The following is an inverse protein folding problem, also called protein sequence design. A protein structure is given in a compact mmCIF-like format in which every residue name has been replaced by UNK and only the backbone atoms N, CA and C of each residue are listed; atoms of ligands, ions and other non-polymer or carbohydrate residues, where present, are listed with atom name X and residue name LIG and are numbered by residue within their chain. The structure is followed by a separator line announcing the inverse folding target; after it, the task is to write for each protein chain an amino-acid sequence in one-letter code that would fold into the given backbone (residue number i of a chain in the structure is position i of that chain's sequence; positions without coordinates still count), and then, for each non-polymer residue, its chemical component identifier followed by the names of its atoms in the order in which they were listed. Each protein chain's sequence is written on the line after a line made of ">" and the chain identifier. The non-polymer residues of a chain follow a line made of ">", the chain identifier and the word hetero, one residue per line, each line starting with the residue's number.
data_IF_181877538149
#
_entry.id   IF_181877538149
#
_cell.length_a   1.000
_cell.length_b   1.000
_cell.length_c   1.000
_cell.angle_alpha   90.00
_cell.angle_beta   90.00
_cell.angle_gamma   90.00
#
_symmetry.space_group_name_H-M   'P 1'
#
loop_
_entity.id
_entity.type
_entity.pdbx_description
1 polymer ?
#
# COMPACT_ATOMS: atom_id res chain seq x y z
N UNK A 1 29.77 -9.27 -18.68
CA UNK A 1 29.22 -9.06 -20.24
C UNK A 1 29.42 -7.29 -19.33
N UNK A 2 29.27 -6.35 -20.60
CA UNK A 2 29.52 -4.58 -20.26
C UNK A 2 27.28 -4.42 -19.89
N UNK A 3 27.20 -4.16 -18.79
CA UNK A 3 26.17 -3.70 -18.50
C UNK A 3 25.57 -2.42 -19.08
N UNK A 4 24.55 -2.45 -20.25
CA UNK A 4 23.89 -1.71 -20.79
C UNK A 4 23.21 -0.61 -19.68
N UNK A 5 23.41 0.71 -19.67
CA UNK A 5 22.43 1.80 -18.94
C UNK A 5 21.36 1.57 -19.45
N UNK A 6 20.34 1.36 -18.28
CA UNK A 6 18.94 1.52 -18.78
C UNK A 6 18.66 2.79 -19.14
N UNK A 7 17.97 2.92 -20.02
CA UNK A 7 17.31 4.12 -20.82
C UNK A 7 15.77 4.18 -20.87
N UNK A 8 14.61 5.14 -20.82
CA UNK A 8 13.30 5.39 -21.32
C UNK A 8 12.73 4.10 -22.52
N UNK A 9 13.59 3.87 -23.22
CA UNK A 9 13.51 2.99 -24.27
C UNK A 9 14.05 1.57 -24.22
N UNK A 10 14.53 1.16 -23.24
CA UNK A 10 14.98 0.11 -22.84
C UNK A 10 13.86 -1.32 -22.58
N UNK A 11 13.89 -2.15 -23.18
CA UNK A 11 13.09 -3.25 -23.30
C UNK A 11 12.83 -4.06 -22.04
N UNK A 12 11.73 -4.65 -21.72
CA UNK A 12 11.98 -5.34 -20.49
C UNK A 12 12.54 -6.52 -20.22
N UNK A 13 13.22 -7.17 -21.59
CA UNK A 13 14.34 -8.00 -21.52
C UNK A 13 15.36 -7.43 -20.56
N UNK A 14 15.68 -6.19 -21.72
CA UNK A 14 16.74 -5.57 -21.03
C UNK A 14 16.87 -4.71 -19.59
N UNK A 15 16.05 -4.83 -19.23
CA UNK A 15 15.40 -4.38 -17.24
C UNK A 15 15.59 -5.46 -16.50
N UNK A 16 15.24 -6.85 -17.26
CA UNK A 16 15.11 -8.10 -16.62
C UNK A 16 16.94 -8.65 -16.50
N UNK A 17 17.73 -8.64 -17.60
CA UNK A 17 19.05 -8.73 -17.65
C UNK A 17 19.71 -7.92 -16.72
N UNK A 18 19.03 -6.38 -16.53
CA UNK A 18 19.97 -5.40 -15.87
C UNK A 18 19.58 -6.21 -14.33
N UNK A 19 18.17 -6.43 -13.55
CA UNK A 19 18.01 -6.54 -12.69
C UNK A 19 18.37 -7.98 -11.89
N UNK A 20 19.04 -9.08 -13.32
CA UNK A 20 19.60 -10.25 -12.72
C UNK A 20 20.92 -9.73 -12.75
N UNK A 21 21.50 -8.89 -13.04
CA UNK A 21 23.52 -8.58 -12.86
C UNK A 21 23.32 -7.99 -11.52
N UNK A 22 22.29 -7.52 -10.74
CA UNK A 22 22.15 -6.88 -9.60
C UNK A 22 21.56 -7.71 -8.24
N UNK A 23 21.44 -9.00 -8.82
CA UNK A 23 20.79 -9.33 -7.17
C UNK A 23 22.12 -10.35 -6.56
N UNK A 24 21.52 -10.29 -5.03
CA UNK A 24 22.44 -10.35 -4.05
C UNK A 24 21.59 -11.72 -3.11
N UNK A 25 22.28 -13.00 -2.94
CA UNK A 25 21.60 -13.91 -2.25
C UNK A 25 21.93 -13.48 -1.07
N UNK A 26 22.77 -12.95 -0.51
CA UNK A 26 22.79 -12.28 1.04
C UNK A 26 21.51 -11.61 1.25
N UNK A 27 20.63 -10.72 0.71
CA UNK A 27 19.89 -10.06 0.55
C UNK A 27 18.46 -10.68 0.82
N UNK A 28 18.13 -11.44 -0.32
CA UNK A 28 17.49 -12.84 -0.66
C UNK A 28 17.29 -13.86 0.83
N UNK A 29 18.37 -14.10 1.35
CA UNK A 29 18.70 -14.75 2.36
C UNK A 29 17.56 -13.71 3.68
N UNK A 30 17.94 -12.64 3.53
CA UNK A 30 17.37 -11.69 4.80
C UNK A 30 15.72 -11.50 4.20
N UNK A 31 15.40 -11.77 3.90
CA UNK A 31 13.94 -11.38 3.45
C UNK A 31 13.13 -12.29 3.91
N UNK A 32 13.67 -13.69 3.77
CA UNK A 32 13.31 -14.45 4.21
C UNK A 32 12.84 -14.49 6.30
N UNK A 33 13.44 -13.71 6.81
CA UNK A 33 13.24 -13.06 8.43
C UNK A 33 12.25 -12.42 8.16
N UNK A 34 11.31 -11.97 7.27
CA UNK A 34 10.11 -11.18 7.28
C UNK A 34 8.98 -12.14 6.60
N UNK A 35 9.07 -13.02 6.81
CA UNK A 35 7.75 -14.05 6.06
C UNK A 35 8.15 -13.53 4.65
N UNK A 36 8.79 -13.04 3.75
CA UNK A 36 8.47 -12.71 2.02
C UNK A 36 9.13 -14.11 1.84
N UNK A 37 8.34 -14.88 0.51
CA UNK A 37 8.61 -15.20 -0.48
C UNK A 37 9.99 -14.96 -1.08
N UNK A 38 11.18 -15.87 -1.23
CA UNK A 38 12.23 -15.45 -1.85
C UNK A 38 12.22 -16.58 -3.48
N UNK A 39 11.42 -17.28 -3.20
CA UNK A 39 11.25 -18.16 -4.78
C UNK A 39 11.52 -17.07 -6.33
N UNK A 40 11.16 -16.43 -6.39
CA UNK A 40 11.19 -15.31 -7.39
C UNK A 40 11.89 -14.00 -7.06
N UNK A 41 12.51 -13.71 -6.06
CA UNK A 41 13.56 -12.35 -5.60
C UNK A 41 14.86 -12.34 -6.05
N UNK A 42 15.28 -11.09 -6.57
CA UNK A 42 16.72 -11.42 -6.49
C UNK A 42 17.45 -10.74 -5.05
N UNK A 43 16.69 -10.42 -4.72
CA UNK A 43 17.70 -9.27 -3.38
C UNK A 43 18.14 -7.71 -3.76
N UNK A 44 16.94 -7.11 -4.69
CA UNK A 44 16.98 -5.74 -5.06
C UNK A 44 16.55 -5.26 -3.49
N UNK A 45 17.17 -3.96 -3.02
CA UNK A 45 16.35 -2.87 -2.77
C UNK A 45 15.19 -2.31 -3.08
N UNK A 46 14.34 -1.83 -2.38
CA UNK A 46 13.37 -1.03 -3.17
C UNK A 46 13.68 0.50 -3.21
N UNK A 47 14.59 0.71 -2.98
CA UNK A 47 15.07 1.80 -3.25
C UNK A 47 16.17 2.23 -4.41
N UNK A 48 16.62 0.51 -4.72
CA UNK A 48 17.05 1.04 -6.13
C UNK A 48 15.69 0.69 -7.29
N UNK A 49 14.78 -0.15 -6.92
CA UNK A 49 13.76 -0.35 -7.87
C UNK A 49 13.12 0.79 -8.14
N UNK A 50 13.35 1.62 -7.05
CA UNK A 50 12.70 2.88 -7.63
C UNK A 50 13.44 4.08 -8.29
N UNK A 51 14.81 3.71 -8.20
CA UNK A 51 15.19 4.50 -9.21
C UNK A 51 15.67 3.73 -10.59
N UNK A 52 15.60 2.53 -10.69
CA UNK A 52 15.40 1.57 -11.53
C UNK A 52 14.06 2.47 -12.10
N UNK A 53 13.09 2.15 -11.85
CA UNK A 53 11.47 2.94 -12.32
C UNK A 53 11.75 4.47 -12.91
N UNK A 54 12.01 5.27 -11.84
CA UNK A 54 12.34 6.82 -12.56
C UNK A 54 13.03 6.92 -14.00
N UNK A 55 14.16 6.16 -13.98
CA UNK A 55 15.13 5.91 -15.12
C UNK A 55 14.13 5.54 -16.50
N UNK A 56 13.82 4.36 -16.06
CA UNK A 56 13.20 3.69 -17.74
C UNK A 56 11.60 4.51 -17.62
N UNK A 57 11.63 5.15 -17.03
CA UNK A 57 10.09 5.87 -17.00
C UNK A 57 8.53 5.09 -17.27
N UNK A 58 7.28 5.75 -16.92
CA UNK A 58 6.43 4.83 -17.21
C UNK A 58 6.24 4.53 -18.95
N UNK A 59 5.82 3.42 -18.62
CA UNK A 59 5.82 2.58 -19.79
C UNK A 59 4.46 1.33 -19.63
N UNK A 60 3.13 1.52 -20.55
CA UNK A 60 2.17 0.69 -19.90
C UNK A 60 2.01 -0.78 -20.34
N UNK A 61 2.71 -0.94 -21.54
CA UNK A 61 3.13 -2.34 -22.07
C UNK A 61 4.16 -3.21 -21.59
N UNK A 62 4.80 -2.09 -21.31
CA UNK A 62 6.70 -3.08 -20.87
C UNK A 62 6.39 -3.22 -19.28
N UNK A 63 5.49 -2.62 -19.02
CA UNK A 63 5.01 -2.93 -17.11
C UNK A 63 4.15 -4.24 -17.14
N UNK A 64 3.44 -4.92 -18.03
CA UNK A 64 2.68 -5.82 -18.04
C UNK A 64 3.95 -6.91 -18.51
N UNK A 65 4.98 -7.15 -19.37
CA UNK A 65 5.98 -8.06 -19.99
C UNK A 65 6.91 -8.19 -18.65
N UNK A 66 7.37 -6.97 -17.94
CA UNK A 66 7.75 -6.82 -16.58
C UNK A 66 7.01 -7.85 -15.31
N UNK A 67 5.56 -7.50 -15.32
CA UNK A 67 4.67 -8.49 -14.46
C UNK A 67 5.11 -9.94 -14.87
N UNK A 68 4.65 -9.92 -16.00
CA UNK A 68 4.44 -11.44 -16.80
C UNK A 68 6.22 -12.25 -16.53
N UNK A 69 7.20 -11.66 -16.55
CA UNK A 69 8.60 -12.28 -15.94
C UNK A 69 8.31 -13.12 -14.67
N UNK A 70 7.45 -12.99 -13.78
CA UNK A 70 7.40 -13.50 -12.42
C UNK A 70 8.46 -13.27 -11.63
N UNK A 71 9.29 -12.33 -12.14
CA UNK A 71 10.77 -12.19 -10.95
C UNK A 71 10.14 -11.32 -9.82
N UNK A 72 9.92 -11.16 -8.90
CA UNK A 72 9.41 -10.10 -7.56
C UNK A 72 9.90 -8.12 -7.94
N UNK A 73 11.16 -8.08 -7.89
CA UNK A 73 11.75 -6.97 -8.64
C UNK A 73 10.59 -6.20 -9.50
N UNK A 74 11.10 -7.19 -10.68
CA UNK A 74 10.07 -6.59 -11.96
C UNK A 74 8.85 -6.48 -11.72
N UNK A 75 7.95 -7.13 -10.85
CA UNK A 75 6.71 -6.77 -10.58
C UNK A 75 6.43 -5.70 -10.02
N UNK A 76 7.29 -5.28 -8.73
CA UNK A 76 7.86 -3.97 -8.30
C UNK A 76 8.05 -3.01 -9.40
N UNK A 77 8.84 -2.76 -9.91
CA UNK A 77 8.80 -1.81 -11.07
C UNK A 77 7.43 -1.80 -12.54
N UNK A 78 7.30 -2.56 -12.48
CA UNK A 78 5.89 -2.66 -13.42
C UNK A 78 4.82 -1.93 -12.63
N UNK A 79 4.40 -2.26 -11.15
CA UNK A 79 3.54 -1.64 -10.61
C UNK A 79 3.69 0.03 -10.97
N UNK A 80 4.78 0.26 -10.61
CA UNK A 80 5.44 1.98 -10.67
C UNK A 80 5.58 2.32 -12.18
N UNK A 81 5.70 2.06 -12.96
CA UNK A 81 5.79 2.12 -14.50
C UNK A 81 4.69 2.08 -15.37
N UNK A 82 3.30 1.05 -15.06
CA UNK A 82 2.07 1.09 -15.40
C UNK A 82 1.48 2.58 -15.61
N UNK A 83 0.83 2.41 -16.23
CA UNK A 83 -0.32 3.72 -16.24
C UNK A 83 -1.24 3.75 -15.62
N UNK A 84 -1.81 4.25 -14.54
CA UNK A 84 -2.77 3.92 -14.00
C UNK A 84 -4.05 4.25 -14.89
N UNK A 85 -4.04 5.41 -15.34
CA UNK A 85 -5.20 5.17 -16.49
C UNK A 85 -5.78 4.38 -17.45
N UNK A 86 -5.02 3.66 -18.24
CA UNK A 86 -4.75 2.69 -19.05
C UNK A 86 -5.20 1.25 -17.94
N UNK A 87 -4.62 1.16 -16.94
CA UNK A 87 -4.91 -0.04 -15.56
C UNK A 87 -6.31 -0.19 -15.61
N UNK A 88 -6.99 -1.37 -15.96
CA UNK A 88 -8.01 -1.71 -16.30
C UNK A 88 -8.90 -2.59 -14.51
N UNK A 89 -9.79 -2.42 -13.96
CA UNK A 89 -10.45 -3.60 -12.72
C UNK A 89 -10.17 -4.45 -12.90
N UNK A 90 -10.10 -5.59 -13.86
CA UNK A 90 -9.29 -6.94 -14.85
C UNK A 90 -8.06 -6.86 -14.77
N UNK A 91 -7.50 -5.71 -15.08
CA UNK A 91 -5.53 -5.94 -14.67
C UNK A 91 -5.09 -6.26 -13.23
N UNK A 92 -6.08 -5.64 -12.30
CA UNK A 92 -5.70 -4.99 -10.74
C UNK A 92 -6.30 -6.60 -10.47
N UNK A 93 -7.34 -7.49 -10.79
CA UNK A 93 -8.18 -8.27 -10.61
C UNK A 93 -6.91 -9.84 -10.97
N UNK A 94 -6.27 -9.92 -12.23
CA UNK A 94 -5.59 -10.63 -12.27
C UNK A 94 -4.04 -10.32 -11.63
N UNK A 95 -3.40 -9.64 -11.54
CA UNK A 95 -2.09 -9.32 -10.53
C UNK A 95 -2.49 -9.73 -9.32
N UNK A 96 -3.51 -8.99 -8.83
CA UNK A 96 -4.15 -9.48 -7.15
C UNK A 96 -4.29 -10.90 -7.30
N UNK A 97 -4.88 -11.87 -8.21
CA UNK A 97 -5.11 -13.72 -7.81
C UNK A 97 -3.24 -13.82 -8.33
N UNK A 98 -1.87 -13.37 -8.34
CA UNK A 98 -0.72 -13.74 -8.26
C UNK A 98 0.19 -13.72 -6.72
N UNK A 99 -0.84 -12.69 -5.63
CA UNK A 99 -0.18 -12.17 -5.03
C UNK A 99 0.09 -13.50 -4.10
N UNK A 100 1.48 -13.61 -3.42
CA UNK A 100 1.64 -14.53 -2.68
C UNK A 100 2.35 -14.18 -1.32
N UNK A 101 2.78 -13.20 -1.07
CA UNK A 101 3.21 -12.25 0.05
C UNK A 101 2.76 -11.43 0.15
N UNK A 102 2.90 -10.26 1.58
CA UNK A 102 2.65 -9.35 1.69
C UNK A 102 3.60 -8.12 0.93
N UNK A 103 4.61 -8.38 0.69
CA UNK A 103 5.66 -7.24 0.46
C UNK A 103 5.27 -7.10 -0.96
N UNK A 104 4.75 -7.58 -2.34
CA UNK A 104 4.41 -7.47 -3.27
C UNK A 104 2.85 -6.99 -3.70
N UNK A 105 2.42 -7.20 -2.08
CA UNK A 105 0.76 -6.75 -2.18
C UNK A 105 1.17 -5.20 -1.89
N UNK A 106 1.69 -4.80 -0.68
CA UNK A 106 1.62 -3.29 -0.21
C UNK A 106 2.42 -2.28 -1.25
N UNK A 107 3.70 -2.98 -2.14
CA UNK A 107 4.61 -2.49 -2.74
C UNK A 107 3.50 -2.24 -4.77
N UNK A 108 2.56 -2.76 -4.85
CA UNK A 108 1.21 -3.15 -6.06
C UNK A 108 0.13 -2.04 -5.33
N UNK A 109 -0.39 -2.30 -4.50
CA UNK A 109 -1.65 -1.76 -3.92
C UNK A 109 -1.50 -0.49 -4.38
N UNK A 110 -0.62 0.61 -4.23
CA UNK A 110 -0.47 1.97 -4.50
C UNK A 110 -0.73 2.58 -5.76
N UNK A 111 -0.47 1.24 -7.15
CA UNK A 111 -0.93 1.72 -8.78
C UNK A 111 -2.92 1.31 -8.48
N UNK A 112 -2.82 0.38 -7.76
CA UNK A 112 -4.51 0.46 -7.72
C UNK A 112 -5.13 1.54 -7.54
N UNK A 113 -4.77 2.16 -6.15
CA UNK A 113 -5.25 3.25 -5.49
C UNK A 113 -4.99 4.76 -6.74
N UNK A 114 -4.13 4.39 -7.52
CA UNK A 114 -3.84 5.67 -8.78
C UNK A 114 -4.90 5.64 -9.48
N UNK A 115 -5.67 4.51 -9.71
CA UNK A 115 -6.55 4.06 -10.84
C UNK A 115 -8.32 4.80 -10.35
N UNK A 116 -8.86 4.84 -11.18
CA UNK A 116 -10.17 5.78 -11.28
C UNK A 116 -11.18 4.68 -10.57
N UNK A 117 -11.03 3.11 -10.09
CA UNK A 117 -11.38 2.32 -9.75
C UNK A 117 -11.59 1.88 -8.21
N UNK A 118 -10.34 2.73 -7.31
CA UNK A 118 -9.75 2.44 -6.41
C UNK A 118 -11.00 1.98 -5.04
N UNK A 119 -11.99 2.76 -5.36
CA UNK A 119 -13.16 2.50 -3.86
C UNK A 119 -13.69 1.24 -4.70
N UNK A 120 -14.17 0.84 -5.57
CA UNK A 120 -14.67 -0.57 -6.08
C UNK A 120 -14.04 -1.64 -5.76
N UNK A 121 -12.73 -1.42 -6.00
CA UNK A 121 -11.26 -2.76 -6.07
C UNK A 121 -11.24 -3.21 -4.00
N UNK A 122 -11.54 -2.08 -3.41
CA UNK A 122 -11.31 -2.16 -1.77
C UNK A 122 -12.81 -2.93 -1.62
N UNK A 123 -13.78 -2.45 -1.83
CA UNK A 123 -14.88 -3.28 -1.27
C UNK A 123 -14.87 -4.76 -2.24
N UNK A 124 -14.71 -4.78 -3.48
CA UNK A 124 -14.55 -6.36 -3.84
C UNK A 124 -13.06 -7.22 -3.56
N UNK A 125 -11.76 -6.70 -3.26
CA UNK A 125 -10.98 -7.39 -2.54
C UNK A 125 -10.93 -7.66 -0.93
N UNK A 126 -12.13 -6.86 -0.29
CA UNK A 126 -12.33 -7.10 0.92
C UNK A 126 -13.08 -8.25 1.30
N UNK A 127 -13.74 -8.17 0.52
CA UNK A 127 -14.72 -9.52 0.33
C UNK A 127 -14.48 -11.12 -0.33
N UNK A 128 -12.75 -10.82 -0.49
CA UNK A 128 -12.19 -12.09 -1.43
C UNK A 128 -11.88 -13.27 -0.55
N UNK A 129 -11.68 -14.45 -0.63
CA UNK A 129 -11.43 -15.71 0.29
C UNK A 129 -9.77 -15.87 0.38
N UNK A 130 -9.59 -15.51 -0.92
CA UNK A 130 -7.48 -15.58 -0.32
C UNK A 130 -6.82 -14.30 0.34
N UNK A 131 -5.81 -14.89 0.81
CA UNK A 131 -5.35 -14.12 2.22
C UNK A 131 -5.07 -12.47 1.37
N UNK A 132 -4.15 -12.95 0.50
CA UNK A 132 -3.49 -11.71 0.48
C UNK A 132 -4.11 -10.71 -0.83
N UNK A 133 -5.20 -11.12 -1.00
CA UNK A 133 -6.58 -10.22 -2.07
C UNK A 133 -6.92 -9.31 -1.03
N UNK A 134 -7.60 -10.37 -0.08
CA UNK A 134 -8.46 -9.43 1.41
C UNK A 134 -7.43 -8.51 1.24
N UNK A 135 -5.64 -9.15 2.14
CA UNK A 135 -5.29 -7.83 2.36
C UNK A 135 -5.06 -6.45 1.49
N UNK A 136 -5.01 -6.99 0.11
CA UNK A 136 -4.69 -5.75 -0.79
C UNK A 136 -5.44 -4.73 -0.92
N UNK A 137 -7.03 -4.93 0.01
CA UNK A 137 -8.34 -3.94 0.26
C UNK A 137 -7.71 -3.13 1.26
N UNK A 138 -7.22 -4.07 2.54
CA UNK A 138 -6.73 -3.06 3.08
C UNK A 138 -5.16 -1.91 3.30
N UNK A 139 -4.34 -2.66 2.33
CA UNK A 139 -3.25 -2.18 1.90
C UNK A 139 -3.66 -0.78 0.93
N UNK A 140 -4.47 -0.98 0.14
CA UNK A 140 -5.07 0.43 -0.35
C UNK A 140 -5.69 1.39 0.10
N UNK A 141 -6.85 1.05 0.94
CA UNK A 141 -6.67 1.83 1.84
C UNK A 141 -5.91 2.58 2.50
N UNK A 142 -5.12 2.06 3.19
CA UNK A 142 -3.90 3.24 3.91
C UNK A 142 -3.42 4.07 2.72
N UNK A 143 -2.95 3.48 1.37
CA UNK A 143 -2.18 4.25 0.26
C UNK A 143 -3.43 5.19 0.40
N UNK A 144 -4.69 4.46 -0.12
CA UNK A 144 -5.53 5.94 -0.67
C UNK A 144 -6.05 6.96 0.66
N UNK A 145 -5.68 6.90 1.88
CA UNK A 145 -5.72 7.42 2.92
C UNK A 145 -4.25 8.37 3.16
N UNK A 146 -3.40 7.69 2.41
CA UNK A 146 -2.26 8.97 2.25
C UNK A 146 -1.78 10.08 1.13
N UNK A 147 -2.06 9.49 0.04
CA UNK A 147 -1.75 9.72 -1.21
C UNK A 147 -3.10 10.40 -1.81
N UNK A 148 -4.43 9.77 -1.78
CA UNK A 148 -5.52 11.08 -2.09
C UNK A 148 -5.80 12.19 -1.42
N UNK A 149 -5.35 12.93 -1.48
CA UNK A 149 -5.19 14.16 -0.31
C UNK A 149 -6.02 14.63 -0.49
N UNK A 150 -7.00 15.13 -1.79
CA UNK A 150 -7.96 15.63 -2.17
C UNK A 150 -9.09 15.09 -1.95
N UNK A 151 -9.52 14.00 -1.52
CA UNK A 151 -10.50 13.35 -1.39
C UNK A 151 -10.98 13.58 0.51
N UNK A 152 -12.13 13.80 0.62
CA UNK A 152 -12.82 14.43 2.24
C UNK A 152 -12.57 13.29 3.06
N UNK A 153 -12.24 13.73 4.30
CA UNK A 153 -11.95 13.02 5.09
C UNK A 153 -13.59 11.81 5.45
N UNK A 154 -14.41 12.25 5.08
CA UNK A 154 -15.88 11.98 5.34
C UNK A 154 -15.62 10.33 4.36
N UNK A 155 -14.94 10.24 3.32
CA UNK A 155 -14.74 9.48 2.37
C UNK A 155 -13.87 8.16 2.75
N UNK A 156 -12.74 8.55 4.22
CA UNK A 156 -12.36 7.60 5.05
C UNK A 156 -12.85 6.89 6.31
N UNK A 157 -13.60 8.01 6.81
CA UNK A 157 -14.39 7.34 7.99
C UNK A 157 -15.90 6.44 7.96
N UNK A 158 -16.18 6.32 6.21
CA UNK A 158 -16.81 5.78 5.63
C UNK A 158 -16.20 3.84 5.76
N UNK A 159 -15.21 4.24 5.85
CA UNK A 159 -14.47 2.65 5.55
C UNK A 159 -14.20 2.29 7.44
N UNK A 160 -14.35 2.61 8.47
CA UNK A 160 -14.25 1.98 9.28
C UNK A 160 -15.42 0.73 9.78
N UNK A 161 -16.59 0.95 9.31
CA UNK A 161 -17.41 -0.42 9.04
C UNK A 161 -16.77 -1.61 8.30
N UNK A 162 -16.33 -1.26 7.46
CA UNK A 162 -15.41 -2.27 7.01
C UNK A 162 -14.03 -3.01 7.44
N UNK A 163 -13.40 -2.18 8.46
CA UNK A 163 -12.16 -2.09 9.45
C UNK A 163 -13.26 -3.38 10.65
N UNK A 164 -14.18 -2.88 10.64
CA UNK A 164 -15.12 -3.50 12.07
C UNK A 164 -15.49 -4.79 11.66
N UNK A 165 -15.85 -5.23 10.63
CA UNK A 165 -16.17 -6.39 9.84
C UNK A 165 -15.30 -7.44 9.55
N UNK A 166 -13.92 -6.99 9.10
CA UNK A 166 -12.75 -7.67 9.28
C UNK A 166 -12.30 -7.87 10.11
N UNK A 167 -12.37 -7.24 11.51
CA UNK A 167 -11.50 -6.98 12.55
C UNK A 167 -10.96 -8.58 13.36
N UNK A 168 -12.31 -9.61 13.26
CA UNK A 168 -11.81 -11.08 13.39
C UNK A 168 -11.44 -11.80 12.56
N UNK A 169 -10.92 -11.60 11.37
CA UNK A 169 -10.00 -12.51 10.38
C UNK A 169 -8.74 -12.61 10.76
N UNK A 170 -8.77 -13.84 11.60
CA UNK A 170 -7.28 -14.27 12.22
C UNK A 170 -6.13 -14.64 11.54
N UNK A 171 -6.28 -14.54 10.12
CA UNK A 171 -4.77 -14.54 9.12
C UNK A 171 -3.78 -13.43 9.41
N UNK A 172 -2.71 -13.72 9.58
CA UNK A 172 -1.48 -13.01 10.12
C UNK A 172 -1.16 -11.43 9.43
N UNK A 173 -1.90 -12.28 7.87
CA UNK A 173 -1.71 -10.93 6.98
C UNK A 173 -2.46 -9.77 7.21
N UNK A 174 -3.77 -10.27 7.02
CA UNK A 174 -5.23 -9.59 6.88
C UNK A 174 -5.31 -8.91 7.91
N UNK A 175 -5.11 -9.49 9.18
CA UNK A 175 -5.73 -8.54 10.86
C UNK A 175 -4.15 -7.39 10.77
N UNK A 176 -3.15 -8.00 10.20
CA UNK A 176 -1.70 -6.96 10.48
C UNK A 176 -2.36 -5.72 9.69
N UNK A 177 -2.92 -5.78 8.30
CA UNK A 177 -3.39 -4.55 6.88
C UNK A 177 -4.63 -3.90 7.57
N UNK A 178 -5.79 -4.91 8.60
CA UNK A 178 -6.70 -3.80 9.13
C UNK A 178 -6.30 -2.89 9.94
N UNK A 179 -5.31 -3.56 10.92
CA UNK A 179 -4.73 -2.81 11.99
C UNK A 179 -4.40 -1.91 11.69
N UNK A 180 -3.01 -1.84 10.31
CA UNK A 180 -2.60 -0.37 9.49
C UNK A 180 -3.98 0.29 8.69
N UNK A 181 -4.29 0.07 8.30
CA UNK A 181 -5.62 0.82 7.88
C UNK A 181 -6.25 1.92 9.01
N UNK A 182 -7.03 0.85 10.25
CA UNK A 182 -7.26 1.52 11.00
C UNK A 182 -6.11 2.59 11.58
N UNK A 183 -5.19 2.61 11.97
CA UNK A 183 -4.48 3.75 12.49
C UNK A 183 -4.03 4.36 11.39
N UNK A 184 -3.55 4.29 10.50
CA UNK A 184 -3.11 5.22 8.99
C UNK A 184 -4.61 5.97 9.19
N UNK A 185 -5.91 5.66 8.71
CA UNK A 185 -7.45 6.74 9.12
C UNK A 185 -7.13 7.42 10.49
N UNK A 186 -6.76 7.35 11.53
CA UNK A 186 -6.79 8.04 12.27
C UNK A 186 -5.81 9.20 12.70
N UNK A 187 -4.51 8.93 11.71
CA UNK A 187 -3.61 9.75 11.76
C UNK A 187 -3.65 10.83 10.46
N UNK A 188 -4.69 10.78 9.99
CA UNK A 188 -4.83 11.26 8.86
C UNK A 188 -5.40 12.85 8.79
N UNK A 189 -5.66 13.38 9.81
CA UNK A 189 -6.72 14.75 10.41
C UNK A 189 -7.16 14.02 11.76
N UNK A 190 -6.96 15.41 12.40
CA UNK A 190 -7.52 15.56 13.70
C UNK A 190 -9.64 15.04 13.62
N UNK A 191 -9.89 15.59 12.79
CA UNK A 191 -11.61 14.88 12.39
C UNK A 191 -11.61 13.49 12.04
N UNK A 192 -10.87 12.60 11.63
CA UNK A 192 -10.74 11.03 11.93
C UNK A 192 -9.87 10.48 12.60
N UNK A 193 -9.52 11.35 13.81
CA UNK A 193 -8.62 10.89 14.96
C UNK A 193 -9.39 10.07 16.16
N UNK A 194 -10.61 11.13 16.19
CA UNK A 194 -11.61 10.54 17.31
C UNK A 194 -12.60 9.49 16.83
N UNK A 195 -13.31 9.22 15.81
CA UNK A 195 -13.60 7.93 15.47
C UNK A 195 -13.07 7.18 15.33
N UNK A 196 -11.54 7.29 14.81
CA UNK A 196 -10.62 5.97 14.67
C UNK A 196 -10.26 5.48 15.92
N UNK A 197 -9.96 6.49 17.21
CA UNK A 197 -10.04 6.51 18.14
C UNK A 197 -11.03 5.42 19.02
N UNK A 198 -12.42 5.57 18.57
CA UNK A 198 -13.14 5.53 19.46
C UNK A 198 -13.25 3.89 18.89
N UNK A 199 -12.84 3.11 17.94
CA UNK A 199 -13.68 2.35 16.60
C UNK A 199 -12.09 1.48 17.66
N UNK A 200 -10.69 1.86 17.83
CA UNK A 200 -9.63 1.13 18.66
C UNK A 200 -10.39 0.97 19.49
N UNK A 201 -10.80 1.62 20.87
CA UNK A 201 -11.16 1.40 21.85
C UNK A 201 -12.15 -0.07 21.95
N UNK A 202 -13.38 0.23 21.11
CA UNK A 202 -14.23 -1.04 20.96
C UNK A 202 -13.68 -2.05 20.33
N UNK A 203 -12.77 -2.27 19.65
CA UNK A 203 -12.00 -3.47 18.90
C UNK A 203 -11.06 -3.95 20.55
N UNK A 204 -10.42 -3.12 21.00
CA UNK A 204 -9.76 -3.13 22.05
C UNK A 204 -10.70 -4.22 23.61
N UNK A 205 -11.73 -3.96 23.72
CA UNK A 205 -12.71 -4.18 24.45
C UNK A 205 -13.13 -5.66 24.20
N UNK A 206 -13.12 -6.04 22.35
CA UNK A 206 -13.68 -7.41 22.13
C UNK A 206 -13.48 -8.80 22.85
N UNK A 207 -14.49 -9.11 23.10
CA UNK A 207 -13.94 -10.39 23.11
C UNK A 207 -13.13 -11.19 22.27
N UNK A 208 -13.22 -11.13 21.04
CA UNK A 208 -12.54 -11.98 20.29
C UNK A 208 -11.14 -11.28 20.35
N UNK A 209 -10.40 -12.36 20.02
CA UNK A 209 -8.95 -12.51 20.62
C UNK A 209 -7.99 -11.45 19.04
N UNK A 210 -8.27 -11.82 18.14
CA UNK A 210 -7.91 -11.07 16.79
C UNK A 210 -8.76 -9.40 16.79
N UNK A 211 -9.35 -8.98 16.88
CA UNK A 211 -10.22 -7.97 17.11
C UNK A 211 -9.56 -6.72 18.07
N UNK A 212 -9.47 -7.83 19.46
CA UNK A 212 -8.97 -7.17 20.70
C UNK A 212 -7.19 -6.77 20.43
N UNK A 213 -6.58 -8.26 19.77
CA UNK A 213 -5.24 -7.41 19.20
C UNK A 213 -5.18 -5.98 18.24
N UNK A 214 -6.16 -6.05 17.27
CA UNK A 214 -5.88 -4.88 16.45
C UNK A 214 -6.05 -4.01 17.34
N UNK A 215 -7.27 -3.84 17.98
CA UNK A 215 -8.01 -2.59 18.89
C UNK A 215 -6.91 -2.36 20.36
N UNK A 216 -5.84 -3.36 20.53
CA UNK A 216 -4.93 -2.59 21.58
C UNK A 216 -3.51 -1.81 21.22
N UNK A 217 -3.44 -2.61 19.72
CA UNK A 217 -2.53 -2.02 18.70
C UNK A 217 -2.60 -0.70 18.19
N UNK A 218 -3.74 -0.14 17.84
CA UNK A 218 -4.25 1.17 17.07
C UNK A 218 -4.52 1.67 18.42
N UNK A 219 -5.04 1.69 19.72
CA UNK A 219 -4.53 2.37 20.84
C UNK A 219 -3.49 2.82 21.32
N UNK A 220 -2.75 2.12 21.05
CA UNK A 220 -1.18 2.40 21.70
C UNK A 220 -0.57 3.31 20.86
N UNK A 221 -1.22 3.23 19.09
CA UNK A 221 -0.01 4.15 18.39
C UNK A 221 -1.00 5.48 18.45
N UNK A 222 -2.40 5.37 18.30
CA UNK A 222 -3.27 6.91 18.50
C UNK A 222 -2.83 7.55 19.47
N UNK A 223 -3.51 6.86 20.93
CA UNK A 223 -3.11 7.73 21.84
C UNK A 223 -1.88 7.98 22.22
N UNK A 224 -0.78 8.27 21.83
CA UNK A 224 0.95 8.26 21.88
C UNK A 224 0.79 9.66 21.61
N UNK A 225 1.20 10.54 22.43
CA UNK A 225 2.10 11.84 22.48
C UNK A 225 2.07 12.22 21.30
N UNK A 226 3.21 11.59 20.34
CA UNK A 226 3.99 11.82 19.49
C UNK A 226 2.72 12.18 18.05
N UNK A 227 1.90 10.96 18.31
CA UNK A 227 1.19 10.99 16.94
C UNK A 227 -0.15 12.29 17.65
N UNK A 228 -0.23 12.53 18.55
CA UNK A 228 -1.22 14.20 19.19
C UNK A 228 -0.52 14.86 18.28
N UNK A 229 0.59 14.77 18.65
CA UNK A 229 1.63 16.52 17.92
C UNK A 229 1.83 16.80 17.12
N UNK A 230 1.87 15.40 15.61
CA UNK A 230 1.63 15.04 14.63
C UNK A 230 0.39 15.81 14.02
N UNK A 231 -0.43 15.55 14.68
CA UNK A 231 -1.74 16.02 14.08
C UNK A 231 -2.46 17.49 14.39
N UNK A 232 -1.70 17.94 15.70
CA UNK A 232 -1.89 19.59 16.24
C UNK A 232 -0.90 20.17 15.23
N UNK A 233 0.25 19.70 14.59
CA UNK A 233 1.06 20.25 14.06
C UNK A 233 0.35 20.35 12.47
N UNK A 234 0.10 19.00 11.98
CA UNK A 234 -0.38 19.20 10.63
C UNK A 234 -1.84 20.76 10.39
N UNK A 235 -2.76 20.27 11.63
CA UNK A 235 -3.68 21.16 11.67
C UNK A 235 -3.43 22.21 11.53
N UNK A 236 -2.57 22.90 12.09
CA UNK A 236 -1.73 24.64 12.33
C UNK A 236 -1.12 25.12 10.76
N UNK A 237 -0.62 23.88 10.43
CA UNK A 237 -0.02 24.22 8.87
C UNK A 237 -1.15 24.23 7.98
N UNK A 238 -2.07 23.33 8.08
CA UNK A 238 -3.33 23.58 7.39
C UNK A 238 -4.23 24.75 7.07
N UNK A 239 -4.59 25.32 8.52
CA UNK A 239 -5.43 26.68 8.87
C UNK A 239 -3.94 27.66 8.78
N UNK A 240 -3.26 28.05 8.24
CA UNK A 240 -1.91 29.32 8.05
C UNK A 240 -2.46 28.97 6.65
N UNK A 241 -2.15 27.99 5.88
CA UNK A 241 -2.44 27.58 4.48
C UNK A 241 -3.82 28.68 3.92
N UNK A 242 -4.93 28.28 4.60
CA UNK A 242 -6.23 28.79 4.48
C UNK A 242 -6.42 29.92 4.35
N UNK A 243 -5.19 30.32 5.49
CA UNK A 243 -5.13 32.18 5.66
C UNK A 243 -4.44 32.72 4.80
N UNK A 244 -3.65 32.18 4.33
CA UNK A 244 -2.77 33.17 2.87
C UNK A 244 -3.34 32.75 1.87
N UNK A 245 -4.17 32.37 1.18
CA UNK A 245 -5.40 32.35 0.21
C UNK A 245 -5.84 33.43 0.01
N UNK A 246 -5.29 34.02 -1.17
CA UNK A 246 -5.91 35.70 -1.50
C UNK A 246 -7.69 34.97 -1.29
N UNK A 247 -8.44 36.27 -0.90
CA UNK A 247 -9.65 36.07 -1.35
C UNK A 247 -9.73 36.90 -2.67
N UNK A 248 -9.68 35.76 -3.66
CA UNK A 248 -10.79 36.17 -4.91
C UNK A 248 -11.84 36.86 -5.07
N UNK A 249 -11.98 38.14 -4.94
CA UNK A 249 -13.76 38.56 -4.95
C UNK A 249 -13.90 39.26 -6.74
#
# INVERSE_FOLDING_TARGET
>A
MTVIPLTPESSAAEVIAYLRSLGSEENRQGMRRYGIRIDRALGISHGMQRDIAKKIKRDHERAFELWESGIMEAQFIASRTADPKLFTVQNARDWAAEFDSWDIVDGVADLFVDTDHWRTLIEEFAGDEREFVRRTAFAMLCWATVHRKKEPDATFEAYLPLIERHSQDPRNFVKKAVNWALRTIGKRSLALHAPALAMAEKLAASSDKTARWIGKGAVRELAAEKTLERLAAKAAKSADRQRRKPVLH
#
